data_IF_138646263542
#
_entry.id   IF_138646263542
#
_cell.length_a   1.000
_cell.length_b   1.000
_cell.length_c   1.000
_cell.angle_alpha   90.00
_cell.angle_beta   90.00
_cell.angle_gamma   90.00
#
_symmetry.space_group_name_H-M   'P 1'
#
loop_
_entity.id
_entity.type
_entity.pdbx_description
1 polymer ?
#
# COMPACT_ATOMS: atom_id res chain seq x y z
N UNK A 1 2.02 24.95 -4.09
CA UNK A 1 2.33 23.46 -3.53
C UNK A 1 2.88 22.59 -5.21
N UNK A 2 3.68 21.88 -4.50
CA UNK A 2 3.71 20.59 -5.62
C UNK A 2 4.18 19.33 -5.12
N UNK A 3 3.39 18.56 -5.76
CA UNK A 3 3.20 17.20 -5.06
C UNK A 3 3.10 16.15 -5.87
N UNK A 4 4.19 14.72 -4.97
CA UNK A 4 4.78 13.98 -5.30
C UNK A 4 3.89 12.52 -4.71
N UNK A 5 3.65 11.66 -5.93
CA UNK A 5 2.39 10.53 -6.02
C UNK A 5 3.10 9.64 -6.70
N UNK A 6 2.70 8.38 -6.70
CA UNK A 6 2.56 7.42 -7.45
C UNK A 6 1.15 6.27 -8.19
N UNK A 7 1.32 5.52 -6.37
CA UNK A 7 -0.51 4.70 -6.59
C UNK A 7 -1.67 5.27 -6.94
N UNK A 8 -2.62 4.60 -6.73
CA UNK A 8 -4.13 4.98 -6.70
C UNK A 8 -4.16 5.49 -5.51
N UNK A 9 -3.43 5.10 -4.54
CA UNK A 9 -3.83 5.63 -3.38
C UNK A 9 -3.71 6.84 -2.79
N UNK A 10 -2.83 8.02 -3.93
CA UNK A 10 -2.23 9.19 -4.32
C UNK A 10 -3.18 10.37 -4.24
N UNK A 11 -4.46 9.61 -5.43
CA UNK A 11 -5.07 9.88 -6.11
C UNK A 11 -6.36 11.17 -5.12
N UNK A 12 -6.68 10.81 -4.04
CA UNK A 12 -7.77 11.43 -3.15
C UNK A 12 -6.65 12.87 -2.86
N UNK A 13 -5.57 12.17 -2.53
CA UNK A 13 -4.64 13.76 -1.73
C UNK A 13 -4.56 14.89 -2.84
N UNK A 14 -4.02 14.12 -4.38
CA UNK A 14 -4.14 15.18 -5.00
C UNK A 14 -5.87 15.62 -5.28
N UNK A 15 -6.75 15.17 -5.68
CA UNK A 15 -7.83 15.91 -6.18
C UNK A 15 -8.05 16.90 -4.94
N UNK A 16 -7.93 16.59 -3.90
CA UNK A 16 -8.64 17.34 -2.56
C UNK A 16 -7.56 18.54 -2.60
N UNK A 17 -6.54 18.72 -2.57
CA UNK A 17 -5.55 19.64 -3.16
C UNK A 17 -5.54 20.60 -3.96
N UNK A 18 -5.75 20.02 -4.99
CA UNK A 18 -5.84 20.96 -5.96
C UNK A 18 -7.32 21.37 -6.24
N UNK A 19 -8.37 21.49 -5.83
CA UNK A 19 -9.36 21.42 -5.21
C UNK A 19 -9.77 22.80 -4.77
N UNK A 20 -8.87 23.04 -3.65
CA UNK A 20 -8.09 24.29 -2.95
C UNK A 20 -7.11 25.11 -3.17
N UNK A 21 -5.89 24.34 -3.67
CA UNK A 21 -5.04 24.87 -3.72
C UNK A 21 -4.22 24.74 -4.65
N UNK A 22 -3.22 25.80 -5.33
CA UNK A 22 -3.01 25.78 -6.17
C UNK A 22 -2.01 24.74 -6.27
N UNK A 23 -1.35 23.82 -7.73
CA UNK A 23 -0.55 22.37 -7.37
C UNK A 23 0.00 23.10 -8.87
N UNK A 24 1.32 22.90 -8.47
CA UNK A 24 2.30 23.75 -9.53
C UNK A 24 2.43 22.82 -10.30
N UNK A 25 3.09 21.32 -9.75
CA UNK A 25 3.14 19.87 -10.78
C UNK A 25 3.21 19.23 -9.95
N UNK A 26 3.13 18.00 -10.43
CA UNK A 26 3.12 16.64 -10.09
C UNK A 26 4.11 16.01 -10.28
N UNK A 27 4.85 15.17 -9.18
CA UNK A 27 6.38 14.26 -9.94
C UNK A 27 5.32 12.85 -9.35
N UNK A 28 5.98 12.17 -10.18
CA UNK A 28 5.66 10.40 -10.15
C UNK A 28 6.75 9.43 -10.91
N UNK A 29 7.12 8.51 -10.89
CA UNK A 29 7.75 7.64 -11.42
C UNK A 29 7.31 7.09 -12.70
N UNK A 30 8.67 7.03 -13.43
CA UNK A 30 8.41 7.27 -14.96
C UNK A 30 7.82 6.20 -15.33
N UNK A 31 6.98 6.29 -16.40
CA UNK A 31 6.39 5.53 -17.42
C UNK A 31 6.97 4.32 -17.39
N UNK A 32 6.26 2.77 -16.76
CA UNK A 32 7.25 1.59 -17.21
C UNK A 32 6.63 0.90 -18.41
N UNK A 33 7.30 0.16 -19.10
CA UNK A 33 7.21 -1.15 -20.20
C UNK A 33 6.47 -2.18 -18.83
N UNK A 34 4.78 -2.45 -19.66
CA UNK A 34 4.28 -3.28 -19.00
C UNK A 34 3.85 -4.34 -19.64
N UNK A 35 3.70 -5.88 -19.64
CA UNK A 35 2.58 -6.56 -20.31
C UNK A 35 3.48 -7.40 -21.25
N UNK A 36 3.36 -8.08 -22.08
CA UNK A 36 3.69 -8.80 -23.11
C UNK A 36 4.09 -8.21 -24.54
N UNK A 37 3.07 -6.64 -24.37
CA UNK A 37 3.10 -5.77 -25.23
C UNK A 37 3.99 -5.23 -25.48
N UNK A 38 5.03 -4.76 -24.18
CA UNK A 38 5.71 -3.58 -23.37
C UNK A 38 4.91 -2.33 -24.12
N UNK A 39 4.04 -2.08 -23.77
CA UNK A 39 2.91 -0.67 -23.44
C UNK A 39 3.54 0.04 -22.72
N UNK A 40 3.55 1.67 -22.87
CA UNK A 40 4.29 2.04 -21.71
C UNK A 40 3.03 2.47 -21.07
N UNK A 41 3.19 2.52 -19.90
CA UNK A 41 2.15 2.60 -18.88
C UNK A 41 2.41 3.81 -18.07
N UNK A 42 1.77 4.72 -18.12
CA UNK A 42 1.63 6.12 -17.11
C UNK A 42 1.17 5.51 -15.62
N UNK A 43 1.37 6.10 -14.42
CA UNK A 43 0.94 5.47 -13.53
C UNK A 43 -0.42 6.20 -13.49
N UNK A 44 -1.06 5.97 -11.96
CA UNK A 44 -2.39 6.50 -11.61
C UNK A 44 -2.26 7.96 -11.55
N UNK A 45 -1.20 8.43 -10.82
CA UNK A 45 -1.08 9.95 -10.93
C UNK A 45 -0.86 11.03 -12.09
N UNK A 46 -0.49 9.91 -12.77
CA UNK A 46 0.59 10.84 -14.08
C UNK A 46 -1.35 11.33 -14.36
N UNK A 47 -2.03 10.02 -14.83
CA UNK A 47 -3.34 10.15 -15.71
C UNK A 47 -4.39 10.86 -14.55
N UNK A 48 -4.41 11.20 -13.59
CA UNK A 48 -5.13 11.89 -12.75
C UNK A 48 -4.47 13.47 -12.43
N UNK A 49 -3.23 13.57 -12.84
CA UNK A 49 -3.06 14.80 -13.06
C UNK A 49 -3.20 15.38 -14.65
N UNK A 50 -3.27 14.82 -15.52
CA UNK A 50 -3.46 15.08 -17.00
C UNK A 50 -4.75 15.71 -17.15
N UNK A 51 -5.76 14.67 -16.06
CA UNK A 51 -7.13 15.25 -16.39
C UNK A 51 -7.52 16.46 -15.63
N UNK A 52 -6.49 16.88 -14.53
CA UNK A 52 -6.71 18.14 -13.77
C UNK A 52 -5.77 19.38 -14.20
N UNK A 53 -5.08 18.59 -15.61
CA UNK A 53 -4.00 20.12 -16.23
C UNK A 53 -3.37 20.26 -15.48
N UNK A 54 -2.56 19.42 -14.45
CA UNK A 54 -1.51 19.79 -13.84
C UNK A 54 -0.41 19.70 -14.94
N UNK A 55 1.00 20.15 -14.78
CA UNK A 55 1.80 19.56 -14.91
C UNK A 55 2.54 18.44 -14.50
N UNK A 56 2.84 17.40 -15.77
CA UNK A 56 3.81 16.12 -14.87
C UNK A 56 4.92 15.94 -14.95
N UNK A 57 5.92 15.55 -13.97
CA UNK A 57 7.55 15.18 -14.03
C UNK A 57 7.41 14.22 -13.69
N UNK A 58 8.28 13.38 -14.69
CA UNK A 58 8.91 12.11 -14.12
C UNK A 58 10.50 11.68 -14.70
N UNK A 59 10.94 12.08 -13.40
CA UNK A 59 12.20 11.92 -13.55
C UNK A 59 12.55 10.53 -13.02
N UNK A 60 13.69 10.41 -13.85
CA UNK A 60 14.25 8.74 -13.42
C UNK A 60 14.62 8.57 -12.07
N UNK A 61 15.55 9.92 -11.79
CA UNK A 61 15.88 9.52 -10.34
C UNK A 61 15.56 11.03 -9.86
N UNK A 62 14.93 11.40 -8.71
CA UNK A 62 14.89 12.81 -8.20
C UNK A 62 16.25 13.56 -8.40
N UNK A 63 17.21 12.82 -8.18
CA UNK A 63 18.78 13.57 -8.09
C UNK A 63 19.32 13.94 -9.29
N UNK A 64 18.61 14.98 -9.82
CA UNK A 64 18.91 15.57 -10.88
C UNK A 64 19.30 16.77 -10.70
N UNK A 65 19.80 17.78 -11.28
CA UNK A 65 20.34 19.06 -10.97
C UNK A 65 19.28 20.06 -11.80
N UNK A 66 18.46 19.99 -12.79
CA UNK A 66 17.45 20.31 -13.58
C UNK A 66 16.19 20.78 -12.31
N UNK A 67 16.05 19.14 -11.86
CA UNK A 67 14.63 19.04 -10.99
C UNK A 67 14.97 19.80 -9.44
N UNK A 68 16.19 19.91 -9.02
CA UNK A 68 16.77 20.74 -7.86
C UNK A 68 16.63 22.27 -8.35
N UNK A 69 16.73 22.71 -9.47
CA UNK A 69 16.64 24.06 -9.82
C UNK A 69 15.29 24.75 -9.85
N UNK A 70 14.06 23.59 -10.44
CA UNK A 70 12.72 23.58 -11.02
C UNK A 70 12.21 23.64 -9.55
N UNK A 71 12.22 23.49 -8.67
CA UNK A 71 12.06 22.41 -7.71
C UNK A 71 11.87 24.13 -6.30
N UNK A 72 13.34 24.37 -6.17
CA UNK A 72 14.04 25.75 -5.55
C UNK A 72 13.10 27.00 -6.28
N UNK A 73 12.86 26.95 -7.58
CA UNK A 73 12.87 28.15 -8.43
C UNK A 73 11.11 28.53 -8.49
N UNK A 74 10.75 27.43 -8.24
CA UNK A 74 9.00 27.29 -8.35
C UNK A 74 8.18 28.57 -7.15
N UNK A 75 8.88 29.11 -6.29
CA UNK A 75 8.20 30.01 -5.05
C UNK A 75 7.00 28.63 -4.59
N UNK A 76 6.91 27.23 -4.75
CA UNK A 76 6.36 26.40 -4.19
C UNK A 76 6.66 26.67 -2.27
N UNK A 77 5.61 26.35 -1.39
CA UNK A 77 5.96 26.79 -0.21
C UNK A 77 6.32 25.13 0.66
N UNK A 78 5.28 24.45 -0.22
CA UNK A 78 5.46 22.46 0.08
C UNK A 78 5.29 21.79 -1.06
N UNK A 79 5.98 20.64 0.02
CA UNK A 79 5.57 19.71 -1.15
C UNK A 79 5.34 18.35 -0.35
N UNK A 80 4.26 17.77 -0.92
CA UNK A 80 3.46 17.26 -0.47
C UNK A 80 4.08 15.75 -0.96
N UNK A 81 4.36 14.75 -0.19
CA UNK A 81 4.97 13.29 -0.60
C UNK A 81 3.63 12.31 -0.12
N UNK A 82 2.83 11.59 -1.73
CA UNK A 82 1.88 10.64 -0.79
C UNK A 82 2.47 9.14 -1.84
N UNK A 83 3.46 8.29 -1.34
CA UNK A 83 3.57 7.02 -1.81
C UNK A 83 4.58 7.20 -3.61
N UNK A 84 5.33 8.02 -3.26
CA UNK A 84 6.25 8.30 -4.21
C UNK A 84 7.08 7.24 -5.03
N UNK A 85 7.39 6.41 -3.72
CA UNK A 85 8.42 5.84 -4.24
C UNK A 85 9.88 5.93 -4.48
N UNK A 86 10.45 7.61 -4.75
CA UNK A 86 11.48 7.67 -4.74
C UNK A 86 12.02 8.23 -3.84
N UNK A 87 13.75 8.06 -3.33
CA UNK A 87 14.14 8.55 -2.29
C UNK A 87 14.13 9.91 -2.32
N UNK A 88 14.10 11.36 -1.88
CA UNK A 88 13.86 12.65 -1.61
C UNK A 88 15.01 12.81 -1.58
N UNK A 89 16.39 13.37 -2.19
CA UNK A 89 17.73 13.94 -2.24
C UNK A 89 18.01 14.67 -0.32
N UNK A 90 19.18 14.96 0.29
CA UNK A 90 18.99 15.26 1.66
C UNK A 90 19.49 16.86 1.18
N UNK A 91 19.91 17.40 -0.39
CA UNK A 91 19.72 18.52 -0.88
C UNK A 91 18.48 19.23 -0.81
N UNK A 92 17.77 18.64 -1.30
CA UNK A 92 16.09 18.82 -1.38
C UNK A 92 15.66 19.59 -0.75
N UNK A 93 15.45 18.84 0.74
CA UNK A 93 15.00 18.90 2.65
C UNK A 93 15.90 20.58 2.64
N UNK A 94 16.74 20.42 2.08
CA UNK A 94 17.41 21.69 2.71
C UNK A 94 17.22 23.32 1.92
N UNK A 95 16.40 22.77 1.16
CA UNK A 95 15.91 23.97 0.10
C UNK A 95 14.92 25.29 1.21
N UNK A 96 15.70 26.20 1.09
CA UNK A 96 15.32 27.67 2.43
C UNK A 96 13.20 27.59 2.03
N UNK A 97 13.13 27.35 3.14
CA UNK A 97 11.60 28.11 2.86
C UNK A 97 10.40 27.08 2.37
N UNK A 98 10.65 26.13 1.94
CA UNK A 98 10.35 24.61 1.62
C UNK A 98 10.40 23.71 2.68
N UNK A 99 9.14 23.06 2.69
CA UNK A 99 8.67 22.09 3.83
C UNK A 99 8.34 20.63 2.75
N UNK A 100 8.97 19.65 2.78
CA UNK A 100 8.37 18.31 2.60
C UNK A 100 7.61 17.59 3.57
N UNK A 101 6.14 17.47 3.03
CA UNK A 101 5.56 16.70 4.58
C UNK A 101 5.31 15.56 3.39
N UNK A 102 5.35 14.10 4.26
CA UNK A 102 4.96 12.53 3.95
C UNK A 102 3.90 12.46 4.80
N UNK A 103 2.60 11.73 3.63
CA UNK A 103 1.65 11.68 3.87
C UNK A 103 1.78 9.96 4.57
N UNK A 104 2.16 8.95 5.81
CA UNK A 104 2.36 7.63 5.58
C UNK A 104 1.38 7.33 6.61
N UNK A 105 1.03 5.91 5.79
CA UNK A 105 0.35 4.81 5.73
C UNK A 105 -0.10 4.30 6.98
N UNK A 106 0.48 4.88 8.42
CA UNK A 106 0.20 4.60 9.50
C UNK A 106 0.11 5.31 10.90
N UNK A 107 0.22 4.82 11.95
CA UNK A 107 0.33 5.93 13.22
C UNK A 107 1.79 5.52 13.78
N UNK A 108 2.65 6.74 13.29
CA UNK A 108 3.82 6.55 13.63
C UNK A 108 3.99 7.19 15.29
N UNK A 109 5.25 6.22 15.46
CA UNK A 109 6.21 5.70 14.88
C UNK A 109 6.14 3.90 14.95
N UNK A 110 4.97 3.16 14.86
CA UNK A 110 4.47 2.38 14.08
C UNK A 110 4.56 1.99 12.92
N UNK A 111 5.04 1.42 12.03
CA UNK A 111 5.14 0.92 10.84
C UNK A 111 5.70 1.80 9.74
N UNK A 112 7.36 2.27 10.13
CA UNK A 112 7.58 2.91 9.34
C UNK A 112 8.41 2.21 8.40
N UNK A 113 8.49 2.50 6.95
CA UNK A 113 8.70 2.42 5.84
C UNK A 113 7.99 1.83 4.58
N UNK A 114 8.09 0.55 3.56
CA UNK A 114 7.66 0.14 2.62
C UNK A 114 6.48 0.13 2.80
N UNK A 115 5.57 -0.48 3.26
CA UNK A 115 4.61 -1.50 3.50
C UNK A 115 3.67 -1.30 4.47
N UNK A 116 3.19 -0.16 5.09
CA UNK A 116 2.17 -0.21 6.50
C UNK A 116 1.13 -0.97 6.45
N UNK A 117 0.75 -0.93 5.41
CA UNK A 117 -1.11 -1.10 5.55
C UNK A 117 -0.91 -2.95 5.04
N UNK A 118 -0.07 -3.57 4.51
CA UNK A 118 0.01 -4.31 4.50
C UNK A 118 0.48 -5.22 5.99
N UNK A 119 1.88 -4.87 6.49
CA UNK A 119 2.08 -4.92 7.65
C UNK A 119 1.29 -5.29 8.67
N UNK A 120 0.42 -3.78 8.82
CA UNK A 120 -0.50 -3.92 9.89
C UNK A 120 -1.76 -4.92 10.06
N UNK A 121 -2.56 -5.12 9.06
CA UNK A 121 -3.17 -6.51 8.54
C UNK A 121 -2.49 -7.73 8.90
N UNK A 122 -1.32 -8.21 8.25
CA UNK A 122 -0.53 -9.23 8.70
C UNK A 122 -0.60 -9.84 10.22
N UNK A 123 -0.20 -8.46 10.52
CA UNK A 123 -0.22 -8.46 12.07
C UNK A 123 -1.25 -8.45 12.93
N UNK A 124 -2.13 -8.65 12.00
CA UNK A 124 -3.75 -8.35 13.24
C UNK A 124 -3.46 -7.66 13.91
N UNK A 125 -3.23 -6.02 13.73
CA UNK A 125 -3.20 -4.90 14.35
C UNK A 125 -5.48 -4.93 14.64
N UNK A 126 -5.21 -4.09 15.62
CA UNK A 126 -6.79 -3.48 15.43
C UNK A 126 -7.17 -1.71 14.93
N UNK A 127 -6.07 -1.52 14.50
CA UNK A 127 -6.19 -0.22 14.29
C UNK A 127 -4.74 0.01 13.37
N UNK A 128 -5.27 0.99 12.39
CA UNK A 128 -3.66 1.91 11.94
C UNK A 128 -4.29 3.44 11.47
N UNK A 129 -4.00 3.81 10.35
CA UNK A 129 -4.31 5.25 10.54
C UNK A 129 -3.22 6.29 9.45
N UNK A 130 -3.41 6.99 9.57
CA UNK A 130 -2.60 8.21 8.51
C UNK A 130 -1.89 9.36 9.84
N UNK A 131 -0.62 9.11 9.15
CA UNK A 131 0.73 10.42 9.98
C UNK A 131 0.96 11.43 8.43
N UNK A 132 0.82 13.16 9.09
CA UNK A 132 1.41 13.50 8.39
C UNK A 132 2.59 14.12 8.89
N UNK A 133 3.73 14.02 8.60
CA UNK A 133 5.06 14.01 9.10
C UNK A 133 6.09 14.84 8.05
N UNK A 134 7.24 15.40 8.70
CA UNK A 134 7.72 16.14 7.90
C UNK A 134 9.16 15.41 7.65
N UNK A 135 9.74 15.34 6.14
CA UNK A 135 10.59 14.57 5.85
C UNK A 135 11.88 14.69 6.40
N UNK A 136 12.77 13.96 6.77
CA UNK A 136 13.89 14.68 6.95
C UNK A 136 14.96 13.05 6.55
N UNK A 137 16.33 12.85 6.53
CA UNK A 137 17.12 12.34 5.76
C UNK A 137 17.00 10.25 5.73
N UNK A 138 16.65 10.55 7.58
CA UNK A 138 16.54 9.12 8.15
C UNK A 138 14.67 8.74 7.68
N UNK A 139 14.65 7.43 7.10
CA UNK A 139 13.18 6.75 6.43
C UNK A 139 12.58 6.59 7.62
N UNK A 140 11.49 7.71 7.64
CA UNK A 140 10.01 7.88 8.38
C UNK A 140 10.19 8.16 9.62
N UNK A 141 11.25 8.85 9.80
CA UNK A 141 11.63 9.07 11.31
C UNK A 141 11.34 10.24 12.08
N UNK A 142 10.75 11.57 10.91
CA UNK A 142 10.71 12.83 11.18
C UNK A 142 9.82 13.48 12.34
N UNK A 143 9.75 14.08 12.66
CA UNK A 143 8.42 14.62 13.73
C UNK A 143 6.86 14.81 12.87
N UNK A 144 6.20 14.69 13.17
CA UNK A 144 4.47 14.30 12.83
C UNK A 144 3.66 15.35 12.95
N UNK A 145 3.22 16.58 12.54
CA UNK A 145 1.74 17.05 12.65
C UNK A 145 0.47 16.44 13.31
N UNK A 146 0.24 15.21 12.39
CA UNK A 146 -0.89 14.95 12.79
C UNK A 146 -1.67 13.70 12.81
N UNK A 147 -2.15 12.95 13.32
CA UNK A 147 -2.42 11.73 13.28
C UNK A 147 -4.17 11.19 12.93
N UNK A 148 -4.54 10.54 12.08
CA UNK A 148 -5.95 9.94 12.58
C UNK A 148 -5.95 8.41 12.41
N UNK A 149 -6.42 8.06 13.38
CA UNK A 149 -6.65 6.41 13.67
C UNK A 149 -7.68 6.04 12.08
N UNK A 150 -7.90 4.49 12.23
CA UNK A 150 -8.75 4.17 11.26
C UNK A 150 -8.74 2.25 11.84
N UNK A 151 -9.89 2.17 12.42
CA UNK A 151 -10.05 0.43 12.99
C UNK A 151 -9.94 -0.45 11.53
N UNK A 152 -8.94 -1.24 11.46
CA UNK A 152 -9.29 -2.60 11.09
C UNK A 152 -9.99 -3.63 11.38
N UNK A 153 -10.98 -3.80 10.13
CA UNK A 153 -12.12 -4.76 10.49
C UNK A 153 -11.60 -6.24 10.11
N UNK A 154 -12.05 -7.25 10.63
CA UNK A 154 -11.30 -9.11 10.27
C UNK A 154 -11.76 -8.65 8.55
N UNK A 155 -12.64 -8.36 7.98
CA UNK A 155 -12.97 -8.38 6.29
C UNK A 155 -11.92 -7.54 6.02
N UNK A 156 -11.29 -6.61 6.73
CA UNK A 156 -10.63 -5.32 5.77
C UNK A 156 -9.29 -6.76 5.06
N UNK A 157 -9.37 -6.19 3.87
CA UNK A 157 -7.88 -6.50 3.01
C UNK A 157 -7.02 -5.43 2.77
N UNK A 158 -6.10 -5.62 2.01
CA UNK A 158 -5.05 -4.29 1.14
C UNK A 158 -6.04 -3.30 0.32
N UNK A 159 -6.78 -4.06 -0.30
CA UNK A 159 -7.64 -3.27 -0.79
C UNK A 159 -8.43 -2.42 -0.43
N UNK A 160 -9.10 -2.50 0.40
CA UNK A 160 -10.13 -2.14 1.24
C UNK A 160 -9.97 -0.99 2.51
N UNK A 161 -8.58 -1.16 3.01
CA UNK A 161 -8.15 -0.99 3.70
C UNK A 161 -7.07 0.24 3.40
N UNK A 162 -6.65 0.41 2.00
CA UNK A 162 -5.80 1.17 1.45
C UNK A 162 -6.80 2.06 0.67
N UNK A 163 -7.84 1.94 0.01
CA UNK A 163 -9.19 2.89 -0.04
C UNK A 163 -9.47 3.68 0.79
N UNK A 164 -9.78 3.12 2.58
CA UNK A 164 -10.18 3.78 3.77
C UNK A 164 -9.46 5.01 3.68
N UNK A 165 -8.13 4.39 3.67
CA UNK A 165 -6.98 5.18 4.35
C UNK A 165 -7.00 6.38 3.36
N UNK A 166 -7.04 5.76 2.12
CA UNK A 166 -6.17 6.90 1.08
C UNK A 166 -7.82 8.54 0.88
N UNK A 167 -9.01 8.13 1.33
CA UNK A 167 -10.05 9.09 1.92
C UNK A 167 -9.95 9.82 2.86
N UNK A 168 -9.31 9.12 4.29
CA UNK A 168 -8.62 9.75 5.55
C UNK A 168 -8.08 11.14 5.26
N UNK A 169 -6.16 10.37 4.29
CA UNK A 169 -5.22 11.04 4.02
C UNK A 169 -5.74 11.88 3.14
N UNK A 170 -6.89 12.53 2.31
CA UNK A 170 -7.35 13.31 1.48
C UNK A 170 -7.60 14.33 2.55
N UNK A 171 -8.45 14.29 3.58
CA UNK A 171 -9.77 15.01 4.40
C UNK A 171 -8.21 15.85 5.69
N UNK A 172 -7.33 14.54 5.95
CA UNK A 172 -6.34 15.16 6.93
C UNK A 172 -5.48 15.93 6.42
N UNK A 173 -4.72 15.64 5.10
CA UNK A 173 -4.18 17.16 4.56
C UNK A 173 -4.50 18.19 4.28
N UNK A 174 -5.61 18.42 3.73
CA UNK A 174 -6.23 19.82 3.56
C UNK A 174 -6.28 20.30 5.31
N UNK A 175 -7.20 19.77 6.33
CA UNK A 175 -6.63 20.23 8.12
C UNK A 175 -4.97 19.96 7.97
N UNK A 176 -4.13 19.87 7.80
CA UNK A 176 -3.00 19.99 8.06
C UNK A 176 -2.29 21.32 7.05
N UNK A 177 -2.87 21.31 6.10
CA UNK A 177 -2.69 22.69 5.14
C UNK A 177 -3.17 23.87 5.80
N UNK A 178 -4.75 23.83 6.46
CA UNK A 178 -5.32 25.28 7.18
C UNK A 178 -4.36 25.96 8.50
N UNK A 179 -3.51 24.34 9.13
CA UNK A 179 -2.57 25.00 10.19
C UNK A 179 -1.59 25.49 10.04
N UNK A 180 -1.13 25.10 8.50
CA UNK A 180 0.26 25.39 7.98
C UNK A 180 -0.24 27.06 7.55
N UNK A 181 -0.86 27.30 7.10
CA UNK A 181 -1.88 28.83 6.66
C UNK A 181 -1.49 29.61 7.40
N UNK A 182 -2.45 29.18 9.02
CA UNK A 182 -2.64 29.65 10.02
C UNK A 182 -1.04 30.14 10.89
N UNK A 183 -0.02 29.40 10.17
CA UNK A 183 1.53 29.35 10.97
C UNK A 183 1.15 28.76 12.66
N UNK A 184 0.30 27.74 12.66
CA UNK A 184 0.17 27.39 13.57
C UNK A 184 0.87 25.80 13.50
N UNK A 185 1.65 25.82 12.92
CA UNK A 185 2.49 24.26 13.06
C UNK A 185 3.26 23.86 14.24
N UNK A 186 2.56 22.88 14.90
CA UNK A 186 3.55 22.34 15.90
C UNK A 186 3.84 21.07 15.76
N UNK A 187 5.45 20.60 15.37
CA UNK A 187 5.58 18.84 15.00
C UNK A 187 5.47 18.50 16.15
N UNK A 188 5.48 17.13 16.45
CA UNK A 188 5.60 16.26 17.63
C UNK A 188 6.94 15.02 17.17
N UNK A 189 7.87 14.85 18.07
CA UNK A 189 8.88 13.97 17.81
C UNK A 189 8.31 12.79 18.06
N UNK A 190 8.95 11.53 17.00
CA UNK A 190 8.49 10.22 17.59
C UNK A 190 9.16 9.40 18.41
N UNK A 191 8.89 8.80 19.45
CA UNK A 191 8.87 7.94 20.32
C UNK A 191 9.75 7.00 19.72
N UNK A 192 11.22 6.35 19.41
CA UNK A 192 12.12 5.54 19.36
C UNK A 192 11.74 4.66 19.73
N UNK A 193 11.60 3.94 20.81
CA UNK A 193 11.04 2.75 21.88
C UNK A 193 9.98 2.47 21.24
N UNK A 194 8.76 2.97 20.70
CA UNK A 194 7.87 2.55 20.16
C UNK A 194 7.71 2.12 18.75
N UNK A 195 9.00 2.43 18.28
CA UNK A 195 9.08 2.19 16.49
C UNK A 195 9.33 0.79 16.04
N UNK A 196 8.29 0.53 15.04
CA UNK A 196 8.24 -1.35 14.63
C UNK A 196 8.65 -0.30 12.76
N UNK A 197 8.89 -1.73 12.72
CA UNK A 197 9.53 -1.14 10.71
C UNK A 197 8.35 -2.28 9.52
N UNK A 198 7.89 -1.65 9.20
CA UNK A 198 7.37 -2.14 7.45
C UNK A 198 7.95 -2.22 6.36
N UNK A 199 8.83 -3.52 6.64
CA UNK A 199 9.43 -3.76 5.44
C UNK A 199 8.79 -4.33 4.04
N UNK A 200 9.36 -4.18 2.97
CA UNK A 200 8.34 -4.37 1.55
C UNK A 200 8.58 -5.82 1.39
N UNK A 201 7.14 -6.09 1.22
CA UNK A 201 6.63 -7.50 1.04
C UNK A 201 8.03 -7.72 0.10
N UNK A 202 7.99 -8.97 0.32
CA UNK A 202 9.23 -9.72 -0.74
C UNK A 202 8.12 -11.15 -1.68
N UNK A 203 8.97 -10.85 -2.76
CA UNK A 203 7.71 -12.10 -3.46
C UNK A 203 8.06 -13.57 -2.49
N UNK A 204 8.72 -14.13 -2.16
CA UNK A 204 9.08 -15.38 -1.26
C UNK A 204 7.47 -15.19 0.00
N UNK A 205 7.50 -14.16 0.27
CA UNK A 205 6.31 -14.56 1.51
C UNK A 205 4.86 -14.08 0.55
N UNK A 206 4.93 -14.39 -0.29
CA UNK A 206 3.42 -14.54 -1.41
C UNK A 206 2.90 -16.08 -1.28
N UNK A 207 4.42 -16.94 -1.23
CA UNK A 207 4.26 -18.23 -1.31
C UNK A 207 3.47 -18.44 0.28
N UNK A 208 2.42 -19.61 0.52
CA UNK A 208 1.70 -20.47 1.40
C UNK A 208 2.69 -20.92 2.33
N UNK A 209 2.64 -20.95 3.55
CA UNK A 209 3.25 -21.87 4.29
C UNK A 209 1.78 -22.52 5.10
N UNK A 210 1.35 -23.84 5.08
CA UNK A 210 -0.01 -24.26 5.51
C UNK A 210 0.34 -24.91 6.82
N UNK A 211 1.65 -25.16 7.08
CA UNK A 211 2.76 -24.98 8.73
C UNK A 211 2.06 -24.11 9.50
N UNK A 212 1.45 -22.77 9.36
CA UNK A 212 0.70 -21.91 9.85
C UNK A 212 -0.69 -22.02 10.63
N UNK A 213 -0.88 -21.28 11.85
CA UNK A 213 -2.31 -21.12 11.75
C UNK A 213 -3.25 -20.56 11.34
N UNK A 214 -4.44 -20.84 11.18
CA UNK A 214 -5.39 -20.36 10.10
C UNK A 214 -5.76 -18.89 10.28
N UNK A 215 -5.75 -18.51 11.18
CA UNK A 215 -6.20 -17.56 11.54
C UNK A 215 -4.63 -16.32 11.41
N UNK A 216 -3.21 -16.76 10.87
CA UNK A 216 -2.23 -15.93 10.89
C UNK A 216 -2.25 -15.91 9.19
N UNK A 217 -2.69 -17.53 8.36
CA UNK A 217 -3.08 -17.18 6.95
C UNK A 217 -4.31 -16.44 6.70
N UNK A 218 -5.20 -16.26 7.05
CA UNK A 218 -5.93 -15.48 6.98
C UNK A 218 -6.02 -14.20 7.00
N UNK A 219 -4.99 -13.67 7.90
CA UNK A 219 -4.52 -12.15 8.08
C UNK A 219 -3.31 -11.82 6.85
N UNK A 220 -2.53 -12.84 6.95
CA UNK A 220 -1.94 -12.78 5.02
C UNK A 220 -2.16 -12.53 4.26
N UNK A 221 -3.42 -13.52 4.07
CA UNK A 221 -4.28 -13.59 3.03
C UNK A 221 -4.95 -11.94 2.25
N UNK A 222 -5.26 -11.56 3.63
CA UNK A 222 -6.06 -10.48 3.32
C UNK A 222 -5.22 -9.12 3.27
N UNK A 223 -4.01 -9.10 3.90
CA UNK A 223 -2.36 -8.15 3.94
C UNK A 223 -1.97 -8.41 2.53
N UNK A 224 -1.84 -8.74 1.59
CA UNK A 224 -1.66 -9.54 0.54
C UNK A 224 -2.61 -9.40 -0.79
N UNK A 225 -3.79 -9.44 -0.34
CA UNK A 225 -5.01 -9.29 -1.39
C UNK A 225 -5.15 -8.02 -1.63
N UNK A 226 -5.52 -7.78 -3.22
CA UNK A 226 -5.21 -9.31 -4.37
C UNK A 226 -4.04 -8.95 -5.15
N UNK A 227 -3.18 -8.15 -4.58
CA UNK A 227 -1.51 -8.07 -5.12
C UNK A 227 -0.37 -8.20 -3.49
N UNK A 228 0.61 -8.48 -3.78
CA UNK A 228 0.45 -9.97 -4.83
C UNK A 228 0.26 -10.75 -4.81
N UNK A 229 -0.99 -10.78 -3.89
CA UNK A 229 -1.59 -12.05 -3.44
C UNK A 229 -0.78 -13.45 -2.57
N UNK A 230 -1.31 -14.17 -2.28
CA UNK A 230 -0.83 -15.30 -1.48
C UNK A 230 -1.29 -16.07 -2.30
N UNK A 231 -0.45 -17.41 -2.76
CA UNK A 231 -0.71 -18.91 -3.27
C UNK A 231 0.10 -20.05 -2.64
N UNK A 232 -0.71 -21.09 -3.54
CA UNK A 232 0.15 -22.50 -3.67
C UNK A 232 0.33 -23.38 -5.43
N UNK A 233 0.81 -24.18 -4.77
CA UNK A 233 1.29 -24.81 -6.75
C UNK A 233 0.37 -25.94 -6.54
N UNK A 234 -0.52 -26.40 -7.42
CA UNK A 234 -0.86 -27.54 -7.52
C UNK A 234 -0.56 -27.79 -8.95
N UNK A 235 0.02 -29.31 -8.99
CA UNK A 235 -0.20 -30.01 -10.27
C UNK A 235 1.01 -28.79 -11.22
N UNK A 236 1.87 -28.26 -11.21
CA UNK A 236 2.99 -27.53 -11.05
C UNK A 236 2.34 -25.95 -11.37
N UNK A 237 1.42 -25.59 -11.23
CA UNK A 237 0.70 -24.73 -11.50
C UNK A 237 0.52 -23.56 -10.27
N UNK A 238 1.13 -22.01 -10.28
CA UNK A 238 0.30 -21.12 -9.53
C UNK A 238 -0.98 -21.03 -9.31
N UNK A 239 -1.59 -20.81 -8.24
CA UNK A 239 -3.14 -21.05 -7.69
C UNK A 239 -2.94 -19.83 -6.49
N UNK A 240 -3.42 -18.41 -7.06
CA UNK A 240 -3.52 -17.64 -5.99
C UNK A 240 -4.90 -17.66 -4.88
N UNK A 241 -4.94 -17.35 -3.83
CA UNK A 241 -5.70 -17.24 -3.17
C UNK A 241 -6.13 -16.03 -2.82
N UNK A 242 -7.62 -15.64 -3.03
CA UNK A 242 -7.66 -13.76 -3.09
C UNK A 242 -8.59 -13.88 -2.12
N UNK A 243 -9.64 -14.86 -0.89
CA UNK A 243 -10.35 -14.92 -0.02
C UNK A 243 -10.26 -15.94 0.56
N UNK A 244 -10.03 -15.87 1.59
CA UNK A 244 -10.69 -17.15 2.18
C UNK A 244 -11.26 -16.32 3.95
N UNK A 245 -11.99 -17.85 4.44
CA UNK A 245 -12.18 -17.33 6.03
C UNK A 245 -12.22 -19.13 6.87
N UNK A 246 -11.87 -18.70 8.47
CA UNK A 246 -11.77 -19.89 8.89
C UNK A 246 -12.50 -20.61 8.77
N UNK A 247 -12.04 -22.19 9.27
CA UNK A 247 -13.28 -23.49 9.10
C UNK A 247 -12.67 -24.27 10.57
N UNK A 248 -13.91 -24.91 11.09
CA UNK A 248 -12.91 -25.13 12.58
C UNK A 248 -12.95 -26.82 12.04
N UNK A 249 -13.04 -27.01 10.80
CA UNK A 249 -12.82 -28.32 10.07
C UNK A 249 -11.09 -28.56 10.68
N UNK A 250 -10.34 -30.02 10.74
CA UNK A 250 -9.16 -30.36 10.60
C UNK A 250 -8.95 -31.29 9.71
N UNK A 251 -7.79 -31.37 9.46
CA UNK A 251 -6.70 -32.05 8.51
C UNK A 251 -5.40 -32.18 8.16
N UNK A 252 -4.63 -32.65 7.43
CA UNK A 252 -3.22 -32.82 7.68
C UNK A 252 -3.08 -31.19 6.86
N UNK A 253 -1.72 -30.82 7.49
CA UNK A 253 -1.68 -29.43 6.31
C UNK A 253 -1.00 -29.61 5.01
N UNK A 254 -1.56 -28.30 4.30
CA UNK A 254 -2.01 -28.57 3.18
C UNK A 254 -2.89 -29.89 2.14
N UNK A 255 -3.65 -30.72 3.21
CA UNK A 255 -4.79 -31.69 2.74
C UNK A 255 -6.04 -31.02 2.32
N UNK A 256 -6.62 -31.27 1.23
CA UNK A 256 -7.71 -30.67 0.97
C UNK A 256 -9.09 -31.48 1.53
N UNK A 257 -9.71 -31.08 2.65
CA UNK A 257 -10.60 -31.35 3.28
C UNK A 257 -11.91 -32.10 2.33
N UNK A 258 -12.34 -31.10 2.42
CA UNK A 258 -13.82 -30.79 1.58
C UNK A 258 -13.57 -30.80 0.38
N UNK A 259 -14.62 -31.28 -0.97
CA UNK A 259 -14.62 -31.02 -2.07
C UNK A 259 -15.34 -29.51 -2.71
N UNK A 260 -15.56 -28.55 -1.45
CA UNK A 260 -15.87 -26.82 -1.88
C UNK A 260 -14.58 -26.25 -1.31
N UNK A 261 -13.22 -26.96 -1.26
CA UNK A 261 -11.91 -26.65 -1.13
C UNK A 261 -11.72 -26.27 0.41
N UNK A 262 -11.91 -26.97 1.32
CA UNK A 262 -11.35 -26.68 3.08
C UNK A 262 -9.93 -26.96 3.23
N UNK A 263 -9.03 -26.85 3.33
CA UNK A 263 -7.77 -27.17 3.73
C UNK A 263 -7.01 -26.70 4.50
N UNK A 264 -6.55 -28.10 5.27
CA UNK A 264 -6.11 -27.90 6.77
C UNK A 264 -4.77 -27.33 6.94
N UNK A 265 -4.88 -26.73 7.81
CA UNK A 265 -3.92 -25.55 8.98
C UNK A 265 -3.01 -26.40 9.88
N UNK A 266 -2.15 -25.61 10.62
CA UNK A 266 -0.95 -25.82 11.45
C UNK A 266 -2.59 -26.55 13.05
N UNK A 267 -3.73 -25.50 12.72
CA UNK A 267 -4.32 -25.58 14.17
C UNK A 267 -5.70 -25.95 13.68
N UNK A 268 -6.36 -25.44 12.34
CA UNK A 268 -7.61 -25.55 12.04
C UNK A 268 -7.98 -25.90 10.44
N UNK A 269 -8.73 -25.18 9.74
CA UNK A 269 -8.91 -25.12 8.32
C UNK A 269 -9.15 -23.66 7.94
N UNK A 270 -9.10 -23.69 6.52
CA UNK A 270 -9.28 -22.22 5.68
C UNK A 270 -10.30 -22.65 4.57
N UNK A 271 -11.37 -22.34 4.57
CA UNK A 271 -12.15 -22.29 3.56
C UNK A 271 -11.91 -21.17 2.40
N UNK A 272 -11.54 -21.49 0.85
CA UNK A 272 -11.12 -20.59 0.36
C UNK A 272 -12.50 -20.32 -0.72
N UNK A 273 -12.19 -18.96 -0.62
CA UNK A 273 -14.04 -18.76 -1.46
C UNK A 273 -13.57 -18.01 -2.78
N UNK A 274 -12.55 -17.05 -2.99
CA UNK A 274 -12.01 -16.85 -4.22
C UNK A 274 -10.64 -16.83 -4.57
N UNK A 275 -10.28 -17.68 -5.98
CA UNK A 275 -9.11 -17.86 -6.31
C UNK A 275 -8.57 -17.50 -7.87
N UNK A 276 -7.50 -17.17 -7.86
CA UNK A 276 -7.23 -16.83 -9.34
C UNK A 276 -6.00 -17.57 -9.70
N UNK A 277 -6.17 -18.18 -10.62
CA UNK A 277 -5.10 -19.19 -11.32
C UNK A 277 -4.51 -17.63 -12.29
N UNK A 278 -2.96 -18.66 -12.65
CA UNK A 278 -2.06 -17.32 -13.14
C UNK A 278 -2.51 -16.90 -14.69
N UNK A 279 -3.00 -15.83 -14.72
CA UNK A 279 -3.22 -15.24 -16.06
C UNK A 279 -4.43 -15.36 -16.42
N UNK A 280 -5.29 -15.46 -15.42
CA UNK A 280 -6.90 -15.44 -15.73
C UNK A 280 -7.96 -14.79 -14.46
N UNK A 281 -8.88 -14.73 -15.05
CA UNK A 281 -10.08 -14.06 -13.77
C UNK A 281 -9.71 -14.31 -12.84
N UNK A 282 -10.03 -13.33 -11.76
CA UNK A 282 -10.61 -13.98 -10.18
C UNK A 282 -11.92 -14.74 -10.13
N UNK A 283 -12.57 -16.01 -9.76
CA UNK A 283 -13.23 -16.96 -9.77
C UNK A 283 -13.64 -17.35 -8.35
N UNK A 284 -14.81 -17.76 -7.78
CA UNK A 284 -15.20 -18.25 -7.23
C UNK A 284 -14.94 -19.35 -6.98
N UNK A 285 -15.01 -20.03 -5.59
CA UNK A 285 -14.54 -21.64 -5.53
C UNK A 285 -15.21 -22.40 -6.60
N UNK A 286 -16.71 -22.48 -6.21
CA UNK A 286 -17.15 -23.54 -7.16
C UNK A 286 -17.05 -23.26 -8.93
N UNK A 287 -17.01 -22.06 -9.45
CA UNK A 287 -16.73 -21.74 -10.35
C UNK A 287 -15.71 -22.12 -10.85
N UNK A 288 -14.57 -22.32 -10.52
CA UNK A 288 -13.26 -22.76 -10.19
C UNK A 288 -12.94 -23.89 -10.41
N UNK A 289 -13.48 -24.98 -9.76
CA UNK A 289 -13.89 -26.16 -9.26
C UNK A 289 -14.38 -26.89 -10.59
N UNK A 290 -15.10 -26.04 -11.25
CA UNK A 290 -15.40 -26.71 -12.84
C UNK A 290 -14.92 -26.44 -13.81
N UNK A 291 -13.82 -25.97 -13.82
CA UNK A 291 -12.63 -25.59 -15.17
C UNK A 291 -11.15 -26.08 -14.72
N UNK A 292 -10.96 -26.22 -13.24
CA UNK A 292 -9.89 -27.04 -12.27
C UNK A 292 -9.88 -27.85 -11.43
N UNK A 293 -9.41 -29.42 -11.76
CA UNK A 293 -9.63 -30.18 -10.73
C UNK A 293 -8.95 -29.93 -9.67
N UNK A 294 -9.45 -29.93 -8.71
CA UNK A 294 -8.86 -30.10 -7.09
C UNK A 294 -9.89 -31.03 -6.13
N UNK A 295 -9.35 -32.25 -5.35
CA UNK A 295 -10.58 -33.11 -5.12
C UNK A 295 -9.84 -33.15 -3.34
N UNK A 296 -10.97 -34.12 -3.04
CA UNK A 296 -10.76 -33.98 -1.74
C UNK A 296 -9.49 -34.72 -1.70
N UNK A 297 -8.95 -35.06 -0.62
CA UNK A 297 -7.60 -35.88 -0.58
C UNK A 297 -5.83 -35.48 -1.20
N UNK A 298 -5.97 -34.28 -1.89
CA UNK A 298 -5.24 -33.84 -2.51
C UNK A 298 -4.45 -33.00 -1.99
N UNK A 299 -3.13 -32.95 -1.88
CA UNK A 299 -2.04 -32.28 -0.99
C UNK A 299 -1.54 -31.19 -1.80
N UNK A 300 -1.62 -29.87 -1.31
CA UNK A 300 -1.39 -28.77 -1.55
C UNK A 300 0.03 -28.34 -1.62
N UNK A 301 0.99 -27.21 -2.19
CA UNK A 301 2.16 -27.57 -2.09
C UNK A 301 2.73 -25.87 -2.27
#
# INVERSE_FOLDING_TARGET
IIFMGTPEFSIPALRALSSKHEVLSVYTQSPKKKSRGQKIIKSPIHLEAEKLKIPVRFPDKLKNEDEYKFIKESNAKLVIVVAYGQIIPTEFLNIKNLIFLNVHASLLPKWRGAAPIQRSIMEMEKETGISIMKIVPKLDTGPYMMQKSVSINEKDNHFSLSKKLSEVAAKLILDALLIFEKKEIVFKDQDEKLATYAQKIDKKESEIDWNTPAKKLIAKINGLSPYPGVWFKHNGKRIKIIEAEISEKQGKMGEVITDDLVIGCQDKAIKINLLQKEGKTILKTKSFLAGYKIVKGDMLI
#
